data_IF_547482707021
#
_entry.id   IF_547482707021
#
_cell.length_a   1.000
_cell.length_b   1.000
_cell.length_c   1.000
_cell.angle_alpha   90.00
_cell.angle_beta   90.00
_cell.angle_gamma   90.00
#
_symmetry.space_group_name_H-M   'P 1'
#
loop_
_entity.id
_entity.type
_entity.pdbx_description
1 polymer ?
#
# COMPACT_ATOMS: atom_id res chain seq x y z
N UNK A 1 13.05 5.66 -4.48
CA UNK A 1 12.24 6.30 -5.51
C UNK A 1 10.62 5.45 -5.21
N UNK A 2 10.86 3.89 -4.43
CA UNK A 2 10.02 3.16 -3.94
C UNK A 2 9.11 3.49 -3.03
N UNK A 3 9.49 4.34 -1.69
CA UNK A 3 8.99 4.84 -0.64
C UNK A 3 7.95 6.09 -1.32
N UNK A 4 8.68 6.90 -2.48
CA UNK A 4 8.13 8.27 -2.74
C UNK A 4 6.83 7.70 -3.19
N UNK A 5 6.40 6.88 -4.01
CA UNK A 5 5.33 6.50 -5.05
C UNK A 5 4.75 5.91 -3.86
N UNK A 6 5.23 5.23 -3.00
CA UNK A 6 3.96 4.15 -2.14
C UNK A 6 2.88 5.37 -1.49
N UNK A 7 4.25 6.85 -0.90
CA UNK A 7 3.68 7.67 0.15
C UNK A 7 2.65 8.85 -1.40
N UNK A 8 3.04 8.82 -2.36
CA UNK A 8 2.22 9.33 -3.68
C UNK A 8 1.19 8.97 -3.72
N UNK A 9 1.25 7.44 -3.65
CA UNK A 9 -0.03 6.56 -4.22
C UNK A 9 -1.04 7.01 -2.95
N UNK A 10 -1.13 6.69 -1.88
CA UNK A 10 -1.92 6.88 -0.65
C UNK A 10 -2.14 8.37 -0.39
N UNK A 11 -1.54 9.45 -0.62
CA UNK A 11 -1.74 10.75 -0.39
C UNK A 11 -2.83 11.33 -1.89
N UNK A 12 -2.68 10.81 -2.83
CA UNK A 12 -3.63 11.03 -3.97
C UNK A 12 -5.20 10.19 -3.92
N UNK A 13 -4.93 8.99 -3.21
CA UNK A 13 -6.12 8.50 -2.58
C UNK A 13 -6.99 9.20 -1.84
N UNK A 14 -6.11 9.91 -0.34
CA UNK A 14 -7.03 10.51 0.18
C UNK A 14 -7.66 12.00 -0.03
N UNK A 15 -6.11 12.79 -1.44
CA UNK A 15 -6.64 13.51 -2.00
C UNK A 15 -8.31 13.41 -2.41
N UNK A 16 -8.56 11.95 -3.29
CA UNK A 16 -9.72 12.18 -4.02
C UNK A 16 -11.00 11.92 -2.89
N UNK A 17 -10.53 11.12 -2.29
CA UNK A 17 -11.57 11.23 -1.01
C UNK A 17 -11.76 12.56 -0.58
N UNK A 18 -11.43 13.32 -0.54
CA UNK A 18 -11.06 14.57 0.26
C UNK A 18 -12.02 15.51 -0.91
N UNK A 19 -11.68 15.18 -1.68
CA UNK A 19 -12.67 15.77 -2.84
C UNK A 19 -14.04 15.42 -3.28
N UNK A 20 -14.33 14.46 -2.31
CA UNK A 20 -15.45 13.72 -2.38
C UNK A 20 -16.00 12.86 -4.12
N UNK A 21 -14.62 12.74 -4.54
CA UNK A 21 -14.81 11.45 -5.04
C UNK A 21 -15.49 9.87 -4.76
N UNK A 22 -16.01 9.57 -5.71
CA UNK A 22 -16.61 7.76 -5.44
C UNK A 22 -15.37 6.79 -5.67
N UNK A 23 -14.68 6.75 -4.86
CA UNK A 23 -14.11 5.40 -4.85
C UNK A 23 -14.37 3.79 -4.21
N UNK A 24 -14.02 3.28 -4.65
CA UNK A 24 -14.77 1.68 -4.27
C UNK A 24 -13.61 1.58 -3.08
N UNK A 25 -12.66 2.14 -3.20
CA UNK A 25 -11.49 1.75 -1.38
C UNK A 25 -10.43 2.95 -1.76
N UNK A 26 -10.11 3.01 -0.75
CA UNK A 26 -8.89 3.83 -0.69
C UNK A 26 -7.44 3.43 -1.31
N UNK A 27 -6.75 3.47 -2.20
CA UNK A 27 -5.32 3.25 -2.46
C UNK A 27 -4.41 3.42 -1.44
N UNK A 28 -3.78 2.20 -0.66
CA UNK A 28 -1.98 2.76 0.39
C UNK A 28 -1.30 1.92 -0.41
N UNK A 29 -0.24 2.62 -0.82
CA UNK A 29 0.85 2.52 -1.28
C UNK A 29 1.74 1.74 -0.15
N UNK A 30 2.18 0.68 -0.51
CA UNK A 30 3.20 -0.10 0.55
C UNK A 30 4.68 -0.41 -0.03
N UNK A 31 6.13 -0.58 0.87
CA UNK A 31 6.81 -1.33 0.40
C UNK A 31 7.34 -2.29 1.38
N UNK A 32 8.01 -2.96 0.46
CA UNK A 32 8.15 -4.43 1.17
C UNK A 32 9.77 -4.67 0.63
N UNK A 33 10.78 -4.60 1.42
CA UNK A 33 11.77 -4.92 1.35
C UNK A 33 12.14 -6.81 1.20
N UNK A 34 12.52 -6.78 -0.10
CA UNK A 34 12.54 -7.94 -0.60
C UNK A 34 13.70 -9.22 0.06
N UNK A 35 14.74 -8.34 0.44
CA UNK A 35 15.92 -8.98 1.37
C UNK A 35 15.39 -10.04 2.55
N UNK A 36 14.08 -9.74 2.98
CA UNK A 36 13.35 -10.25 4.12
C UNK A 36 12.94 -12.23 3.45
N UNK A 37 13.15 -12.43 2.08
CA UNK A 37 12.58 -12.91 1.41
C UNK A 37 13.51 -13.82 0.76
N UNK A 38 14.35 -14.52 1.08
CA UNK A 38 16.03 -15.95 1.03
C UNK A 38 16.74 -15.04 0.11
N UNK A 39 17.07 -15.51 -0.55
CA UNK A 39 18.29 -14.53 -1.58
C UNK A 39 17.19 -13.72 -2.21
N UNK A 40 16.28 -13.07 -2.66
CA UNK A 40 15.91 -11.88 -3.02
C UNK A 40 16.43 -10.91 -2.38
N UNK A 41 16.67 -9.70 -3.79
CA UNK A 41 16.65 -8.23 -3.04
C UNK A 41 16.09 -7.15 -3.79
N UNK A 42 16.50 -6.07 -3.69
CA UNK A 42 15.92 -4.30 -3.27
C UNK A 42 14.27 -4.80 -3.17
N UNK A 43 13.78 -3.59 -3.24
CA UNK A 43 12.32 -3.07 -3.40
C UNK A 43 11.15 -3.30 -4.00
N UNK A 44 10.01 -3.60 -3.54
CA UNK A 44 8.99 -3.77 -4.12
C UNK A 44 7.95 -3.04 -3.55
N UNK A 45 7.39 -1.88 -4.62
CA UNK A 45 6.32 -0.94 -4.21
C UNK A 45 4.81 -1.55 -4.22
N UNK A 46 3.99 -1.57 -4.01
CA UNK A 46 2.06 -2.05 -4.39
C UNK A 46 1.86 -1.00 -3.72
N UNK A 47 0.56 -0.56 -4.52
CA UNK A 47 -0.98 -0.14 -4.41
C UNK A 47 -1.49 -1.02 -3.65
N UNK A 48 -2.26 -0.89 -3.10
CA UNK A 48 -3.26 -2.41 -2.54
C UNK A 48 -4.67 -1.31 -2.33
N UNK A 49 -5.72 -2.10 -2.60
CA UNK A 49 -6.73 -1.99 -2.49
C UNK A 49 -7.17 -2.55 -1.20
N UNK A 50 -7.12 -2.15 0.33
CA UNK A 50 -7.36 -2.86 1.33
C UNK A 50 -8.35 -3.24 1.85
N UNK A 51 -9.68 -3.13 1.63
CA UNK A 51 -10.87 -3.70 1.80
C UNK A 51 -10.91 -4.92 0.67
N UNK A 52 -11.08 -4.86 -0.89
CA UNK A 52 -10.36 -5.83 -1.64
C UNK A 52 -9.72 -6.73 -1.69
N UNK A 53 -8.65 -6.54 -0.28
CA UNK A 53 -7.27 -7.30 -0.58
C UNK A 53 -6.57 -7.44 -1.69
N UNK A 54 -7.17 -6.59 -3.20
CA UNK A 54 -6.19 -6.64 -4.07
C UNK A 54 -5.00 -5.14 -4.33
N UNK A 55 -4.23 -5.99 -5.21
CA UNK A 55 -2.91 -5.36 -5.49
C UNK A 55 -3.50 -4.30 -6.98
N UNK A 56 -3.18 -3.24 -6.42
CA UNK A 56 -3.94 -2.36 -8.39
C UNK A 56 -2.83 -2.29 -8.99
N UNK A 57 -1.72 -2.32 -7.91
CA UNK A 57 -0.23 -1.40 -8.87
C UNK A 57 1.09 -2.57 -8.35
N UNK A 58 1.68 -2.79 -9.32
CA UNK A 58 3.35 -3.37 -8.25
C UNK A 58 4.05 -2.46 -9.43
N UNK A 59 5.19 -2.16 -8.48
CA UNK A 59 6.63 -1.43 -9.08
C UNK A 59 7.53 -2.06 -8.45
N UNK A 60 8.80 -2.57 -9.44
CA UNK A 60 9.54 -2.90 -8.81
C UNK A 60 10.68 -2.88 -10.12
N UNK A 61 11.64 -1.76 -9.10
CA UNK A 61 12.73 -1.25 -9.39
C UNK A 61 14.39 -1.88 -9.14
N UNK A 62 15.08 -2.58 -9.42
CA UNK A 62 16.24 -3.04 -9.28
C UNK A 62 15.98 -4.73 -8.03
N UNK A 63 14.18 -4.44 -8.56
CA UNK A 63 14.23 -5.95 -8.02
C UNK A 63 14.66 -7.42 -8.37
N UNK A 64 15.19 -8.19 -7.50
CA UNK A 64 15.71 -9.61 -8.23
C UNK A 64 14.77 -10.61 -7.12
N UNK A 65 14.12 -11.15 -7.66
CA UNK A 65 12.97 -12.16 -7.51
C UNK A 65 13.34 -13.58 -7.86
N UNK A 66 13.75 -14.48 -6.92
CA UNK A 66 14.65 -15.82 -7.19
C UNK A 66 13.38 -16.96 -7.24
N UNK A 67 12.20 -16.43 -6.45
CA UNK A 67 11.26 -17.83 -6.62
C UNK A 67 10.02 -17.09 -6.53
N UNK A 68 9.04 -18.02 -7.39
CA UNK A 68 7.77 -17.54 -6.85
C UNK A 68 7.11 -17.57 -5.64
N UNK A 69 7.26 -17.91 -4.84
CA UNK A 69 7.11 -18.10 -3.33
C UNK A 69 7.40 -17.15 -2.42
N UNK A 70 8.67 -16.40 -2.74
CA UNK A 70 8.72 -15.18 -2.37
C UNK A 70 8.03 -13.85 -2.82
N UNK A 71 7.55 -14.27 -4.14
CA UNK A 71 6.77 -12.93 -4.49
C UNK A 71 5.53 -13.08 -3.77
N UNK A 72 4.68 -14.17 -3.62
CA UNK A 72 3.69 -14.37 -3.00
C UNK A 72 3.96 -13.80 -1.64
N UNK A 73 4.53 -14.07 -0.64
CA UNK A 73 4.74 -13.62 0.36
C UNK A 73 4.96 -12.36 0.64
N UNK A 74 5.55 -11.78 -0.47
CA UNK A 74 5.97 -10.28 -0.42
C UNK A 74 4.55 -9.51 -0.86
N UNK A 75 3.42 -10.22 -1.43
CA UNK A 75 2.64 -9.61 -2.03
C UNK A 75 1.71 -9.35 -0.72
N UNK A 76 1.88 -11.06 -0.13
CA UNK A 76 1.30 -10.97 0.96
C UNK A 76 1.36 -9.99 2.41
N UNK A 77 2.59 -9.60 2.26
CA UNK A 77 2.90 -8.99 3.22
C UNK A 77 2.23 -7.77 2.60
N UNK A 78 2.19 -7.05 1.72
CA UNK A 78 1.93 -5.52 1.11
C UNK A 78 0.39 -5.47 1.40
N UNK A 79 -0.20 -7.18 1.38
CA UNK A 79 -1.63 -6.64 1.56
C UNK A 79 -1.96 -6.26 3.42
N UNK A 80 -1.12 -7.23 3.86
CA UNK A 80 -1.41 -7.27 5.73
C UNK A 80 -0.72 -5.72 5.88
N UNK A 81 0.37 -5.15 5.59
CA UNK A 81 0.48 -3.74 6.06
C UNK A 81 0.01 -3.01 5.30
N UNK A 82 -0.67 -3.01 4.05
CA UNK A 82 -1.94 -1.92 3.51
C UNK A 82 -2.74 -2.00 4.47
N UNK A 83 -3.61 -3.26 5.07
CA UNK A 83 -4.94 -3.37 5.68
C UNK A 83 -4.59 -2.77 7.01
N UNK A 84 -3.30 -3.10 7.68
CA UNK A 84 -3.09 -2.08 9.28
C UNK A 84 -2.76 -0.36 8.75
N UNK A 85 -2.50 -0.04 7.86
CA UNK A 85 -1.92 1.24 7.49
C UNK A 85 -3.79 1.81 7.25
N UNK A 86 -4.37 1.36 6.53
CA UNK A 86 -5.63 1.62 6.19
C UNK A 86 -6.78 2.03 7.24
N UNK A 87 -6.75 1.45 8.55
CA UNK A 87 -6.89 1.19 9.86
C UNK A 87 -6.75 2.25 10.46
N UNK A 88 -5.23 2.76 10.45
CA UNK A 88 -4.86 3.87 10.93
C UNK A 88 -5.34 5.51 10.67
N UNK A 89 -5.48 5.15 8.43
CA UNK A 89 -6.19 6.35 7.97
C UNK A 89 -7.58 6.53 8.52
N UNK A 90 -8.11 5.12 8.94
CA UNK A 90 -9.59 5.60 8.83
C UNK A 90 -9.71 6.06 10.67
N UNK A 91 -9.32 5.54 11.06
CA UNK A 91 -8.88 6.21 12.64
C UNK A 91 -8.72 7.90 12.73
N UNK A 92 -7.71 7.97 11.54
CA UNK A 92 -7.30 9.53 11.59
C UNK A 92 -8.24 10.42 11.29
N UNK A 93 -9.28 9.44 9.91
CA UNK A 93 -9.81 10.76 9.23
C UNK A 93 -10.74 10.64 10.15
N UNK A 94 -11.78 9.52 10.60
CA UNK A 94 -12.87 10.00 12.02
C UNK A 94 -12.79 10.71 12.89
N UNK A 95 -11.77 10.72 13.54
CA UNK A 95 -11.11 11.60 14.46
C UNK A 95 -11.04 13.26 13.76
N UNK A 96 -10.65 13.27 12.70
CA UNK A 96 -10.87 14.93 11.92
C UNK A 96 -12.04 15.21 11.89
N UNK A 97 -13.39 14.18 11.23
CA UNK A 97 -14.51 14.58 11.55
C UNK A 97 -15.47 14.89 12.79
N UNK A 98 -14.86 14.23 13.67
CA UNK A 98 -15.47 14.45 14.82
C UNK A 98 -14.93 15.74 15.45
N UNK A 99 -13.73 15.82 15.26
CA UNK A 99 -13.37 17.12 15.52
C UNK A 99 -13.72 18.73 15.00
N UNK A 100 -14.18 18.70 14.02
CA UNK A 100 -14.47 19.73 12.48
C UNK A 100 -15.65 20.02 13.08
N UNK A 101 -16.57 18.97 13.76
CA UNK A 101 -18.56 19.73 14.18
C UNK A 101 -18.16 20.77 15.83
#
# INVERSE_FOLDING_TARGET
LAVCLACAVTGAGLALTDCGAQLYDIPVGTVVDMSKFGHCSGHLCAAVLPQLQQIAMIYAHDTRIKNEDALKDALQQAIQTAGQMAQTIKHCVKADLEEGV
#
